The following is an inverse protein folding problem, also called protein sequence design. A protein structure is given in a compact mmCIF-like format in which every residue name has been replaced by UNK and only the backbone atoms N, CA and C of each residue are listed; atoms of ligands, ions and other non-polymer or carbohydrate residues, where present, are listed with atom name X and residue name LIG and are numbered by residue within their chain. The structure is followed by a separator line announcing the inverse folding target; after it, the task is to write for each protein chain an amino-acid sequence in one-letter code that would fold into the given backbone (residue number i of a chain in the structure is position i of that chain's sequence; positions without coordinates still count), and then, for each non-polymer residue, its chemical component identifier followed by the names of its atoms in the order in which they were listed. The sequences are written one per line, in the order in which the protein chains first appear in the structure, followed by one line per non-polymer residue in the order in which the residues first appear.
data_IF_921037895756
#
_entry.id   IF_921037895756
#
_cell.length_a   1.000
_cell.length_b   1.000
_cell.length_c   1.000
_cell.angle_alpha   90.00
_cell.angle_beta   90.00
_cell.angle_gamma   90.00
#
_symmetry.space_group_name_H-M   'P 1'
#
loop_
_entity.id
_entity.type
_entity.pdbx_description
1 polymer ?
#
# COMPACT_ATOMS: atom_id res chain seq x y z
N UNK A 1 -25.44 4.10 35.61
CA UNK A 1 -25.27 3.40 33.94
C UNK A 1 -24.53 4.66 33.40
N UNK A 2 -23.36 4.26 33.11
CA UNK A 2 -22.54 4.93 32.46
C UNK A 2 -22.60 4.89 30.89
N UNK A 3 -23.83 5.94 29.89
CA UNK A 3 -23.00 5.42 28.69
C UNK A 3 -21.62 5.17 28.17
N UNK A 4 -21.88 3.74 27.68
CA UNK A 4 -20.66 3.69 27.30
C UNK A 4 -20.70 3.92 25.89
N UNK A 5 -20.06 5.76 25.57
CA UNK A 5 -20.02 6.24 24.05
C UNK A 5 -18.86 5.32 23.61
N UNK A 6 -19.70 4.46 22.89
CA UNK A 6 -18.71 3.53 21.27
C UNK A 6 -18.07 4.90 21.01
N UNK A 7 -16.55 4.85 21.38
CA UNK A 7 -15.82 5.52 20.32
C UNK A 7 -15.42 5.01 19.03
N UNK A 8 -15.92 5.68 18.11
CA UNK A 8 -15.68 4.92 16.60
C UNK A 8 -14.70 5.18 16.02
N UNK A 9 -13.38 5.66 16.42
CA UNK A 9 -12.09 5.95 15.68
C UNK A 9 -11.07 5.11 16.98
N UNK A 10 -10.62 4.26 16.90
CA UNK A 10 -9.08 3.53 17.48
C UNK A 10 -8.49 4.66 18.39
N UNK A 11 -8.18 5.72 17.53
CA UNK A 11 -6.97 6.47 17.84
C UNK A 11 -7.72 7.29 19.03
N UNK A 12 -8.83 7.70 19.12
CA UNK A 12 -10.01 7.91 20.70
C UNK A 12 -9.93 6.78 21.58
N UNK A 13 -9.88 5.68 21.30
CA UNK A 13 -10.24 4.25 22.17
C UNK A 13 -9.01 3.92 23.12
N UNK A 14 -7.98 4.15 21.88
CA UNK A 14 -6.50 3.59 22.49
C UNK A 14 -6.09 4.45 23.72
N UNK A 15 -6.44 5.39 23.69
CA UNK A 15 -5.71 6.36 24.87
C UNK A 15 -6.96 6.32 25.87
N UNK A 16 -7.80 5.26 26.30
CA UNK A 16 -8.62 4.52 27.27
C UNK A 16 -8.56 3.56 27.51
N UNK A 17 -8.26 2.35 26.80
CA UNK A 17 -7.64 1.42 27.29
C UNK A 17 -6.17 0.76 27.68
N UNK A 18 -5.92 -0.71 28.77
CA UNK A 18 -4.76 -0.96 29.74
C UNK A 18 -4.73 -2.42 28.54
N UNK A 19 -5.51 -2.98 27.96
CA UNK A 19 -5.81 -4.22 27.04
C UNK A 19 -6.33 -3.96 26.16
N UNK A 20 -5.59 -4.35 24.99
CA UNK A 20 -6.48 -5.13 23.68
C UNK A 20 -7.82 -5.21 23.98
N UNK A 21 -9.04 -4.55 23.40
CA UNK A 21 -10.03 -5.19 23.27
C UNK A 21 -10.40 -6.50 22.65
N UNK A 22 -11.16 -7.65 22.62
CA UNK A 22 -11.34 -8.72 22.21
C UNK A 22 -11.57 -8.75 21.05
N UNK A 23 -12.48 -7.93 20.59
CA UNK A 23 -12.71 -7.97 18.70
C UNK A 23 -11.23 -7.62 18.32
N UNK A 24 -10.32 -7.38 18.86
CA UNK A 24 -9.26 -6.89 18.14
C UNK A 24 -8.11 -8.11 18.58
N UNK A 25 -8.72 -9.35 19.15
CA UNK A 25 -7.50 -10.10 19.56
C UNK A 25 -7.61 -10.98 18.16
N UNK A 26 -6.63 -11.55 17.81
CA UNK A 26 -5.99 -12.41 16.63
C UNK A 26 -6.39 -13.66 17.45
N UNK A 27 -7.09 -14.92 16.89
CA UNK A 27 -6.81 -16.21 17.06
C UNK A 27 -5.48 -16.82 17.00
N UNK A 28 -4.63 -17.72 18.22
CA UNK A 28 -3.58 -17.96 18.16
C UNK A 28 -2.93 -18.23 16.94
N UNK A 29 -3.66 -19.24 15.92
CA UNK A 29 -3.26 -18.85 14.83
C UNK A 29 -2.69 -17.95 13.29
N UNK A 30 -3.38 -16.76 13.98
CA UNK A 30 -3.46 -15.84 13.39
C UNK A 30 -2.21 -14.56 13.94
N UNK A 31 -1.83 -15.14 15.39
CA UNK A 31 -1.38 -13.91 16.19
C UNK A 31 0.17 -13.53 15.12
N UNK A 32 0.96 -12.17 15.75
CA UNK A 32 1.69 -11.89 15.13
C UNK A 32 2.64 -12.48 15.78
N UNK A 33 3.61 -13.41 15.05
CA UNK A 33 4.69 -14.22 15.79
C UNK A 33 6.39 -12.99 15.74
N UNK A 34 6.53 -11.97 16.61
CA UNK A 34 7.05 -10.93 16.46
C UNK A 34 8.86 -11.11 16.80
N UNK A 35 8.96 -12.85 17.49
CA UNK A 35 10.13 -13.21 18.05
C UNK A 35 10.95 -13.66 16.42
N UNK A 36 10.22 -14.56 15.51
CA UNK A 36 10.92 -15.05 14.61
C UNK A 36 10.74 -14.11 13.46
N UNK A 37 10.69 -12.75 13.83
CA UNK A 37 10.86 -12.15 12.87
C UNK A 37 12.39 -11.83 12.24
N UNK A 38 12.89 -11.40 10.95
CA UNK A 38 14.28 -11.16 10.81
C UNK A 38 14.36 -9.99 10.69
N UNK A 39 15.60 -9.42 11.38
CA UNK A 39 15.84 -8.21 11.28
C UNK A 39 17.40 -8.28 11.25
N UNK A 40 16.80 -8.02 9.98
CA UNK A 40 18.89 -7.80 8.94
C UNK A 40 18.89 -6.41 8.61
N UNK A 41 20.49 -5.99 8.64
CA UNK A 41 20.33 -4.70 8.23
C UNK A 41 20.52 -4.53 6.59
N UNK A 42 20.19 -5.56 5.74
CA UNK A 42 19.34 -4.77 4.52
C UNK A 42 18.23 -5.62 4.57
N UNK A 43 16.90 -5.07 4.84
CA UNK A 43 15.73 -5.92 4.32
C UNK A 43 15.19 -5.85 3.19
N UNK A 44 15.31 -4.86 2.46
CA UNK A 44 14.94 -4.79 0.82
C UNK A 44 16.23 -3.94 0.30
N UNK A 45 15.80 -4.37 -1.10
CA UNK A 45 16.94 -2.94 -1.77
C UNK A 45 16.70 -2.10 -1.71
N UNK A 46 17.65 -0.44 -1.74
CA UNK A 46 18.19 0.83 -2.03
C UNK A 46 18.20 0.92 -3.06
N UNK A 47 17.52 1.50 -3.80
CA UNK A 47 17.69 1.66 -5.26
C UNK A 47 18.07 3.35 -5.57
N UNK A 48 19.08 3.41 -6.18
CA UNK A 48 19.20 5.05 -6.71
C UNK A 48 18.74 5.32 -7.59
N UNK A 49 17.82 6.36 -7.59
CA UNK A 49 17.27 6.94 -9.12
C UNK A 49 18.08 8.12 -9.61
N UNK A 50 19.33 8.55 -9.06
CA UNK A 50 19.74 9.79 -9.73
C UNK A 50 20.47 9.87 -10.99
N UNK A 51 20.72 8.50 -11.61
CA UNK A 51 21.22 7.91 -12.91
C UNK A 51 20.24 7.09 -13.77
N UNK A 52 18.65 7.34 -13.30
CA UNK A 52 17.88 6.63 -14.27
C UNK A 52 17.65 7.46 -15.84
N UNK A 53 17.68 8.46 -15.83
CA UNK A 53 17.69 9.03 -17.10
C UNK A 53 19.49 9.29 -17.59
N UNK A 54 20.22 8.81 -16.69
CA UNK A 54 21.97 8.89 -17.18
C UNK A 54 22.38 7.78 -17.70
N UNK A 55 24.01 7.72 -17.77
CA UNK A 55 24.96 6.70 -18.39
C UNK A 55 24.41 5.77 -17.83
N UNK A 56 24.46 6.10 -16.55
CA UNK A 56 24.26 4.31 -16.56
C UNK A 56 22.90 3.55 -15.92
N UNK A 57 22.16 4.24 -16.63
CA UNK A 57 20.33 3.76 -16.65
C UNK A 57 20.21 2.12 -16.84
N UNK A 58 21.46 1.93 -17.51
CA UNK A 58 21.24 0.13 -17.39
C UNK A 58 20.90 -0.61 -16.32
N UNK A 59 22.13 -0.13 -15.38
CA UNK A 59 22.31 -0.81 -13.93
C UNK A 59 21.16 -0.15 -13.09
N UNK A 60 20.81 0.88 -12.94
CA UNK A 60 19.50 1.40 -12.49
C UNK A 60 18.28 0.03 -12.62
N UNK A 61 18.20 0.06 -14.37
CA UNK A 61 17.19 -1.11 -14.48
C UNK A 61 17.63 -2.66 -14.10
N UNK A 62 18.57 -2.57 -14.05
CA UNK A 62 18.68 -4.61 -13.93
C UNK A 62 18.41 -4.32 -11.81
N UNK A 63 19.05 -3.05 -11.01
CA UNK A 63 18.25 -3.45 -10.22
C UNK A 63 17.06 -3.25 -9.70
N UNK A 64 16.13 -2.45 -10.58
CA UNK A 64 14.55 -2.59 -10.41
C UNK A 64 14.35 -3.78 -10.98
N UNK A 65 14.35 -4.64 -12.01
CA UNK A 65 14.43 -5.87 -12.10
C UNK A 65 14.83 -7.24 -11.07
N UNK A 66 15.42 -6.98 -10.43
CA UNK A 66 16.36 -7.76 -9.75
C UNK A 66 15.25 -7.94 -8.61
N UNK A 67 14.85 -6.73 -7.90
CA UNK A 67 14.15 -6.17 -6.41
C UNK A 67 12.71 -6.77 -6.87
N UNK A 68 11.94 -6.30 -8.37
CA UNK A 68 10.68 -6.89 -8.84
C UNK A 68 10.91 -8.58 -8.56
N UNK A 69 11.85 -9.20 -9.19
CA UNK A 69 11.65 -10.85 -9.32
C UNK A 69 11.82 -11.52 -7.99
N UNK A 70 12.74 -10.86 -7.22
CA UNK A 70 12.96 -11.78 -5.88
C UNK A 70 11.72 -11.00 -4.64
N UNK A 71 12.42 -9.85 -4.75
CA UNK A 71 11.40 -9.32 -3.45
C UNK A 71 9.95 -8.51 -3.55
N UNK A 72 9.33 -8.17 -4.56
CA UNK A 72 8.68 -7.20 -4.71
C UNK A 72 8.55 -5.92 -4.67
N UNK A 73 9.39 -6.01 -3.59
CA UNK A 73 9.94 -4.69 -2.74
C UNK A 73 11.06 -3.90 -2.73
N UNK A 74 11.18 -2.29 -2.64
CA UNK A 74 12.60 -1.90 -2.26
C UNK A 74 12.22 -0.25 -2.21
N UNK A 75 13.34 -0.43 -1.57
CA UNK A 75 13.27 2.09 -1.52
C UNK A 75 13.89 2.18 -2.33
N UNK A 76 13.81 3.64 -2.86
CA UNK A 76 14.12 4.70 -3.50
C UNK A 76 14.80 5.86 -2.91
N UNK A 77 15.89 6.14 -3.47
CA UNK A 77 16.42 7.62 -2.83
C UNK A 77 16.90 8.47 -4.20
N UNK A 78 16.50 9.48 -3.96
CA UNK A 78 16.75 10.42 -5.71
C UNK A 78 15.52 10.59 -6.18
N UNK A 79 14.52 10.20 -5.61
CA UNK A 79 13.28 10.36 -6.53
C UNK A 79 12.61 11.40 -7.17
N UNK A 80 13.22 12.38 -6.77
CA UNK A 80 12.88 13.80 -7.52
C UNK A 80 11.42 14.51 -6.66
N UNK A 81 10.98 13.83 -5.71
CA UNK A 81 10.21 14.85 -4.46
C UNK A 81 10.89 15.07 -4.25
N UNK A 82 10.33 16.66 -3.54
CA UNK A 82 11.15 17.86 -2.47
C UNK A 82 11.17 17.11 -1.11
N UNK A 83 12.17 16.93 -0.11
CA UNK A 83 11.93 17.33 1.18
C UNK A 83 10.70 17.88 1.66
N UNK A 84 10.44 19.09 1.54
CA UNK A 84 9.49 19.59 2.21
C UNK A 84 8.19 19.07 1.48
N UNK A 85 7.69 18.65 0.40
CA UNK A 85 6.58 17.61 -0.01
C UNK A 85 6.35 16.69 1.07
N UNK A 86 7.02 16.18 1.06
CA UNK A 86 7.29 14.80 2.14
C UNK A 86 7.25 15.14 3.49
N UNK A 87 8.17 16.13 4.47
CA UNK A 87 8.01 16.42 5.69
C UNK A 87 6.58 16.87 5.78
N UNK A 88 5.95 17.73 4.63
CA UNK A 88 4.77 18.38 5.03
C UNK A 88 3.48 17.51 4.92
N UNK A 89 3.59 16.48 4.21
CA UNK A 89 2.27 15.62 4.43
C UNK A 89 2.66 14.66 5.50
N UNK A 90 3.97 14.15 6.03
CA UNK A 90 4.11 13.30 6.99
C UNK A 90 3.48 14.64 8.17
N UNK A 91 3.58 15.64 8.60
CA UNK A 91 2.98 16.55 9.50
C UNK A 91 1.90 17.05 9.74
N UNK A 92 1.26 16.84 8.38
CA UNK A 92 -0.52 17.26 7.57
C UNK A 92 -0.86 15.72 8.67
N UNK A 93 -0.63 14.35 8.16
CA UNK A 93 -1.14 13.45 8.43
C UNK A 93 -1.42 13.25 9.84
N UNK A 94 -0.33 13.79 10.52
CA UNK A 94 -0.30 13.63 12.13
C UNK A 94 -1.14 14.61 12.60
N UNK A 95 -1.26 15.88 11.91
CA UNK A 95 -1.93 16.71 12.49
C UNK A 95 -3.74 16.55 12.21
N UNK A 96 -4.01 16.06 11.33
CA UNK A 96 -5.01 15.67 10.84
C UNK A 96 -5.46 14.28 11.82
N UNK A 97 -4.27 13.43 11.84
CA UNK A 97 -5.03 12.37 13.31
C UNK A 97 -4.60 12.99 14.54
N UNK A 98 -4.77 14.37 15.28
CA UNK A 98 -4.63 15.02 16.18
C UNK A 98 -5.68 15.99 16.65
N UNK A 99 -6.67 16.40 15.48
CA UNK A 99 -7.69 17.30 15.65
C UNK A 99 -9.01 16.65 16.60
N UNK A 100 -9.29 17.21 16.92
CA UNK A 100 -10.65 16.77 17.80
C UNK A 100 -11.23 15.88 17.40
N UNK A 101 -11.92 14.27 17.79
CA UNK A 101 -12.65 13.72 16.80
C UNK A 101 -13.84 14.40 16.73
N UNK A 102 -14.61 15.31 17.04
CA UNK A 102 -15.82 15.77 16.10
C UNK A 102 -15.39 16.81 15.02
N UNK A 103 -13.89 16.69 14.81
CA UNK A 103 -13.48 17.67 13.33
C UNK A 103 -13.74 16.43 12.73
N UNK A 104 -12.21 15.52 13.06
CA UNK A 104 -12.39 13.94 12.47
C UNK A 104 -13.55 13.44 11.71
N UNK A 105 -14.59 13.24 12.47
CA UNK A 105 -16.09 12.56 12.27
C UNK A 105 -16.67 13.30 11.30
N UNK A 106 -16.72 14.53 10.99
CA UNK A 106 -16.96 15.58 9.88
C UNK A 106 -16.70 14.15 8.22
N UNK A 107 -15.38 13.19 8.08
CA UNK A 107 -15.34 12.64 7.24
C UNK A 107 -15.94 11.30 7.56
N UNK A 108 -15.85 10.93 8.68
CA UNK A 108 -16.20 9.67 8.69
C UNK A 108 -17.66 8.84 8.01
N UNK A 109 -17.21 7.56 7.50
CA UNK A 109 -18.18 6.57 6.93
C UNK A 109 -17.85 5.33 6.72
N UNK A 110 -18.73 4.27 7.25
CA UNK A 110 -18.52 2.92 7.13
C UNK A 110 -18.87 2.14 5.71
N UNK A 111 -19.48 2.88 4.90
CA UNK A 111 -19.47 2.87 3.72
C UNK A 111 -18.30 2.49 3.01
N UNK A 112 -17.90 1.34 2.57
CA UNK A 112 -16.59 1.14 1.29
C UNK A 112 -16.74 1.48 0.12
N UNK A 113 -17.82 2.46 -0.43
CA UNK A 113 -18.24 3.15 -1.58
C UNK A 113 -17.57 4.11 -1.46
N UNK A 114 -17.94 4.93 -0.43
CA UNK A 114 -17.42 6.42 -0.30
C UNK A 114 -15.84 6.50 -0.72
N UNK A 115 -15.58 7.56 -1.86
CA UNK A 115 -14.04 7.84 -2.13
C UNK A 115 -13.18 8.39 -1.33
N UNK A 116 -13.77 9.15 0.16
CA UNK A 116 -12.96 9.89 0.48
C UNK A 116 -13.55 9.90 1.90
N UNK A 117 -13.03 9.18 2.38
CA UNK A 117 -12.98 8.50 3.79
C UNK A 117 -12.40 8.35 4.83
N UNK A 118 -12.49 8.49 6.44
CA UNK A 118 -12.30 8.48 7.54
C UNK A 118 -12.89 7.46 7.94
N UNK A 119 -12.40 6.37 8.39
CA UNK A 119 -12.42 4.64 9.45
C UNK A 119 -11.54 4.10 9.70
N UNK A 120 -11.98 2.95 10.31
CA UNK A 120 -10.91 2.13 11.29
C UNK A 120 -10.99 0.66 10.81
N UNK A 121 -9.98 0.24 11.12
CA UNK A 121 -9.29 -1.46 10.72
C UNK A 121 -9.46 -1.63 8.94
N UNK A 122 -10.24 -2.30 8.48
CA UNK A 122 -10.33 -2.30 7.00
C UNK A 122 -11.53 -2.12 6.31
N UNK A 123 -12.21 -3.34 6.96
CA UNK A 123 -13.89 -3.11 6.53
C UNK A 123 -14.19 -3.55 7.41
N UNK A 124 -15.10 -2.54 8.25
CA UNK A 124 -16.03 -2.94 9.68
C UNK A 124 -16.98 -3.46 9.95
N UNK A 125 -17.86 -3.75 8.24
CA UNK A 125 -18.94 -4.44 7.81
C UNK A 125 -18.87 -5.65 7.74
N UNK A 126 -17.32 -6.70 7.51
CA UNK A 126 -17.21 -7.86 6.88
C UNK A 126 -16.50 -8.35 7.85
N UNK A 127 -15.58 -7.51 8.03
CA UNK A 127 -14.37 -8.21 8.97
C UNK A 127 -14.58 -8.82 10.11
N UNK A 128 -13.66 -10.16 10.74
CA UNK A 128 -14.78 -10.91 11.86
C UNK A 128 -13.44 -10.24 12.90
N UNK A 129 -12.09 -9.53 12.68
CA UNK A 129 -11.42 -9.19 13.84
C UNK A 129 -10.59 -8.03 13.25
N UNK A 130 -11.18 -6.78 14.36
CA UNK A 130 -10.48 -5.67 13.83
C UNK A 130 -9.29 -5.16 13.79
N UNK A 131 -8.97 -4.18 13.07
CA UNK A 131 -6.81 -4.03 13.08
C UNK A 131 -6.71 -2.94 14.04
N UNK A 132 -5.61 -2.92 14.18
CA UNK A 132 -5.26 -1.84 15.37
C UNK A 132 -4.67 -0.48 14.23
N UNK A 133 -5.64 0.40 13.69
CA UNK A 133 -5.18 1.14 12.65
C UNK A 133 -6.84 1.99 12.66
N UNK A 134 -6.46 3.19 12.80
CA UNK A 134 -7.44 4.24 11.87
C UNK A 134 -7.00 4.54 10.42
N UNK A 135 -7.77 4.42 9.03
CA UNK A 135 -7.24 5.24 8.09
C UNK A 135 -8.21 6.76 7.28
N UNK A 136 -7.54 7.29 6.76
CA UNK A 136 -8.17 8.14 5.88
C UNK A 136 -8.12 8.57 4.49
N UNK A 137 -8.65 7.58 3.26
CA UNK A 137 -8.49 7.03 2.63
C UNK A 137 -9.15 8.10 1.39
N UNK A 138 -8.34 8.63 0.24
CA UNK A 138 -8.46 9.74 -0.30
C UNK A 138 -8.48 9.27 -2.03
N UNK A 139 -9.59 9.71 -2.86
CA UNK A 139 -8.89 9.49 -4.21
C UNK A 139 -8.16 10.81 -4.73
N UNK A 140 -7.28 10.45 -5.26
CA UNK A 140 -6.51 11.65 -6.31
C UNK A 140 -6.29 11.99 -7.34
N UNK A 141 -7.00 11.27 -8.65
CA UNK A 141 -6.82 11.19 -9.73
C UNK A 141 -7.89 11.31 -10.89
N UNK A 142 -8.59 11.82 -11.31
CA UNK A 142 -7.85 12.88 -11.89
C UNK A 142 -8.54 14.19 -10.44
N UNK A 143 -7.05 15.22 -10.16
CA UNK A 143 -6.77 15.84 -9.07
C UNK A 143 -8.48 16.65 -9.19
N UNK A 144 -8.52 17.49 -10.23
CA UNK A 144 -9.65 18.42 -10.14
C UNK A 144 -11.07 17.93 -9.60
N UNK A 145 -11.21 16.54 -9.99
CA UNK A 145 -12.29 15.54 -9.54
C UNK A 145 -12.68 15.61 -7.89
N UNK A 146 -11.22 16.08 -7.16
CA UNK A 146 -11.54 15.43 -5.85
C UNK A 146 -10.82 15.97 -4.86
N UNK A 147 -10.38 17.18 -5.01
CA UNK A 147 -9.79 18.38 -4.47
C UNK A 147 -10.74 18.97 -3.41
N UNK A 148 -12.27 19.21 -3.99
CA UNK A 148 -12.84 19.81 -3.29
C UNK A 148 -13.62 19.10 -2.18
N UNK A 149 -13.51 17.58 -2.57
CA UNK A 149 -14.38 16.48 -1.27
C UNK A 149 -13.07 16.02 -0.41
N UNK A 150 -12.18 16.54 -0.37
CA UNK A 150 -11.03 16.70 1.04
C UNK A 150 -11.22 17.40 1.97
N UNK A 151 -10.45 16.50 2.98
CA UNK A 151 -10.79 17.65 4.35
C UNK A 151 -10.51 18.77 4.32
N UNK A 152 -10.71 19.80 4.51
CA UNK A 152 -10.22 21.34 4.66
C UNK A 152 -9.51 22.03 5.99
N UNK A 153 -9.49 20.61 7.33
CA UNK A 153 -8.78 21.34 7.91
C UNK A 153 -7.61 20.22 8.38
N UNK A 154 -6.46 20.45 8.52
CA UNK A 154 -5.60 21.58 8.62
C UNK A 154 -5.85 22.42 7.37
N UNK A 155 -5.88 23.82 7.54
CA UNK A 155 -5.82 24.55 6.77
C UNK A 155 -5.31 24.48 5.53
N UNK A 156 -3.86 23.56 5.81
CA UNK A 156 -2.76 23.31 4.04
C UNK A 156 -3.49 22.47 3.69
N UNK A 157 -4.83 21.45 4.19
CA UNK A 157 -4.76 19.88 3.84
C UNK A 157 -4.69 19.75 2.43
N UNK A 158 -5.53 20.23 1.77
CA UNK A 158 -5.86 20.41 0.04
C UNK A 158 -4.41 20.73 -0.50
N UNK A 159 -3.93 21.99 -0.14
CA UNK A 159 -2.78 21.95 -1.07
C UNK A 159 -2.11 21.26 -1.03
N UNK A 160 -1.47 20.62 0.41
CA UNK A 160 -0.28 19.76 0.71
C UNK A 160 -0.62 18.40 0.38
N UNK A 161 -1.69 18.09 0.18
CA UNK A 161 -2.45 16.48 -0.53
C UNK A 161 -2.12 16.78 -2.12
N UNK A 162 -2.53 18.05 -2.40
CA UNK A 162 -2.23 17.78 -3.87
C UNK A 162 -0.91 17.80 -4.39
N UNK A 163 -0.31 18.73 -3.79
CA UNK A 163 1.39 18.90 -4.47
C UNK A 163 1.72 17.51 -3.71
N UNK A 164 1.96 16.46 -2.73
CA UNK A 164 1.85 15.12 -2.86
C UNK A 164 1.39 14.47 -3.57
N UNK A 165 0.19 14.62 -4.18
CA UNK A 165 -0.47 13.57 -4.93
C UNK A 165 0.31 13.13 -6.27
N UNK A 166 0.70 14.82 -7.04
CA UNK A 166 1.04 15.37 -8.60
C UNK A 166 2.41 14.81 -8.50
N UNK A 167 3.52 14.87 -7.14
CA UNK A 167 5.00 14.86 -6.82
C UNK A 167 4.87 12.93 -7.22
N UNK A 168 4.55 12.62 -6.19
CA UNK A 168 4.17 11.26 -6.28
C UNK A 168 4.00 10.65 -8.00
N UNK A 169 2.87 10.75 -8.33
CA UNK A 169 2.53 10.52 -9.36
C UNK A 169 3.69 10.88 -10.34
N UNK A 170 4.07 11.69 -10.71
CA UNK A 170 5.23 11.64 -11.27
C UNK A 170 6.04 10.92 -11.21
N UNK A 171 6.90 10.40 -10.12
CA UNK A 171 6.99 9.16 -9.40
C UNK A 171 7.41 7.34 -10.19
N UNK A 172 5.74 7.90 -9.92
CA UNK A 172 5.23 6.56 -10.20
C UNK A 172 5.57 6.26 -11.71
N UNK A 173 5.14 7.69 -12.61
CA UNK A 173 5.22 7.00 -14.25
C UNK A 173 6.38 7.09 -14.96
N UNK A 174 7.74 7.34 -14.36
CA UNK A 174 9.14 7.28 -14.37
C UNK A 174 9.37 5.93 -13.95
N UNK A 175 8.60 5.25 -12.64
CA UNK A 175 9.14 3.69 -12.52
C UNK A 175 8.32 2.94 -13.15
N UNK A 176 7.36 3.07 -13.39
CA UNK A 176 6.19 2.44 -14.59
C UNK A 176 7.10 2.15 -15.84
N UNK A 177 8.05 3.26 -16.21
CA UNK A 177 8.67 3.50 -17.67
C UNK A 177 9.91 2.23 -17.50
N UNK A 178 10.69 2.37 -16.24
CA UNK A 178 11.56 1.70 -15.58
C UNK A 178 11.21 0.41 -15.44
N UNK A 179 10.64 -0.18 -14.80
CA UNK A 179 10.30 -1.51 -14.80
C UNK A 179 9.90 -2.09 -16.30
N UNK A 180 8.92 -1.18 -17.27
CA UNK A 180 8.74 -1.89 -18.81
C UNK A 180 9.81 -2.32 -19.27
N UNK A 181 10.91 -1.10 -19.42
CA UNK A 181 11.85 -1.42 -19.87
C UNK A 181 12.94 -2.35 -19.16
N UNK A 182 12.55 -2.45 -18.12
CA UNK A 182 13.51 -3.63 -16.99
C UNK A 182 13.09 -5.36 -17.80
N UNK A 183 11.90 -5.63 -18.31
CA UNK A 183 11.10 -6.78 -18.86
C UNK A 183 11.59 -6.84 -20.01
N UNK A 184 12.41 -6.04 -20.67
CA UNK A 184 11.97 -6.03 -22.15
C UNK A 184 11.38 -5.47 -22.96
N UNK A 185 10.35 -4.86 -22.22
CA UNK A 185 9.05 -3.99 -23.11
C UNK A 185 9.27 -3.19 -23.25
N UNK A 186 8.52 -2.34 -24.46
CA UNK A 186 8.30 -0.79 -24.84
C UNK A 186 8.20 0.17 -23.39
N UNK A 187 8.54 1.41 -23.46
CA UNK A 187 8.91 1.73 -22.15
C UNK A 187 7.22 2.57 -21.48
N UNK A 188 6.66 2.74 -22.63
CA UNK A 188 4.99 2.77 -22.54
C UNK A 188 4.04 1.84 -22.41
N UNK A 189 4.66 0.64 -22.69
CA UNK A 189 3.54 -0.93 -22.11
C UNK A 189 3.06 -0.80 -21.13
N UNK A 190 3.60 -0.70 -19.80
CA UNK A 190 2.56 -0.99 -18.98
C UNK A 190 1.51 -0.30 -19.18
N UNK A 191 1.94 1.13 -18.97
CA UNK A 191 0.85 2.39 -19.21
C UNK A 191 0.10 2.41 -19.85
N UNK A 192 -0.15 2.21 -21.23
CA UNK A 192 -0.73 1.70 -22.25
C UNK A 192 -2.05 1.10 -21.56
N UNK A 193 -1.65 -0.66 -21.09
CA UNK A 193 -2.16 -1.44 -20.95
C UNK A 193 -3.79 -0.91 -20.04
N UNK A 194 -3.34 0.16 -18.65
CA UNK A 194 -4.32 0.60 -17.97
C UNK A 194 -5.61 1.31 -18.64
N UNK A 195 -5.11 1.61 -20.17
CA UNK A 195 -6.17 2.60 -20.61
C UNK A 195 -6.69 3.84 -19.53
N UNK A 196 -7.32 3.96 -19.04
CA UNK A 196 -7.22 4.89 -17.73
C UNK A 196 -6.85 4.73 -16.58
N UNK A 197 -6.74 5.41 -15.48
CA UNK A 197 -5.92 4.87 -14.17
C UNK A 197 -6.52 5.85 -13.26
N UNK A 198 -6.27 5.40 -12.14
CA UNK A 198 -6.81 5.54 -10.55
C UNK A 198 -5.98 5.84 -10.00
N UNK A 199 -5.44 6.99 -9.00
CA UNK A 199 -4.88 7.18 -7.73
C UNK A 199 -5.61 7.29 -6.82
N UNK A 200 -4.90 6.54 -5.76
CA UNK A 200 -5.72 6.83 -4.19
C UNK A 200 -4.36 6.50 -3.39
N UNK A 201 -4.96 7.03 -2.02
CA UNK A 201 -4.14 7.06 -0.79
C UNK A 201 -4.83 6.90 0.23
N UNK A 202 -4.23 6.56 1.04
CA UNK A 202 -4.21 6.26 2.52
C UNK A 202 -3.54 6.97 3.81
N UNK A 203 -3.90 7.51 4.49
CA UNK A 203 -2.79 8.39 5.54
C UNK A 203 -3.47 7.03 6.78
N UNK A 204 -2.62 6.12 7.02
CA UNK A 204 -3.01 5.19 8.08
C UNK A 204 -2.46 5.37 9.23
N UNK A 205 -3.57 5.55 10.35
CA UNK A 205 -2.72 5.96 11.56
C UNK A 205 -2.39 4.32 12.59
N UNK A 206 -1.50 4.92 13.32
CA UNK A 206 -1.13 3.35 14.07
C UNK A 206 -1.11 3.94 15.60
N UNK A 207 -2.25 4.01 16.54
CA UNK A 207 -1.75 4.34 17.91
C UNK A 207 -1.15 3.36 18.65
N UNK A 208 -0.24 3.56 19.59
CA UNK A 208 0.69 2.68 20.28
C UNK A 208 -0.36 1.56 21.20
N UNK A 209 -0.21 0.37 20.95
CA UNK A 209 -1.08 -0.55 21.42
C UNK A 209 -0.57 -1.45 23.10
N UNK A 210 -1.28 -1.68 23.48
CA UNK A 210 -0.69 -2.07 24.36
C UNK A 210 -0.34 -3.61 24.75
N UNK A 211 -0.67 -4.32 23.74
CA UNK A 211 -0.22 -5.84 23.44
C UNK A 211 -0.45 -5.89 22.37
N UNK A 212 0.51 -5.48 22.00
CA UNK A 212 1.48 -5.84 20.48
C UNK A 212 1.33 -6.99 19.86
N UNK A 213 1.46 -8.06 20.58
CA UNK A 213 1.52 -9.42 19.88
C UNK A 213 0.17 -10.43 19.95
N UNK A 214 -0.63 -9.39 20.33
CA UNK A 214 -2.52 -10.10 20.17
C UNK A 214 -2.98 -9.43 18.72
N UNK A 215 -2.50 -8.62 18.09
CA UNK A 215 -3.08 -7.61 16.81
C UNK A 215 -2.31 -7.09 15.82
N UNK A 216 -2.80 -6.77 14.75
CA UNK A 216 -2.18 -6.09 13.25
C UNK A 216 -2.53 -4.82 13.28
N UNK A 217 -1.63 -3.89 12.56
CA UNK A 217 -2.60 -2.74 12.29
C UNK A 217 -3.16 -3.28 10.70
N UNK A 218 -2.00 -3.91 10.30
CA UNK A 218 -2.99 -4.41 9.01
C UNK A 218 -2.15 -6.10 8.65
N UNK A 219 -3.40 -7.28 8.54
CA UNK A 219 -2.61 -8.56 8.16
C UNK A 219 -1.82 -8.97 7.23
N UNK A 220 -1.17 -10.15 7.10
CA UNK A 220 -0.95 -10.48 5.58
C UNK A 220 -1.98 -10.03 4.73
N UNK A 221 -1.44 -9.72 3.55
CA UNK A 221 -2.10 -9.11 2.55
C UNK A 221 -1.29 -8.70 1.25
N UNK A 222 -1.65 -9.28 0.10
CA UNK A 222 -0.98 -8.61 -1.75
C UNK A 222 -1.96 -7.55 -2.15
N UNK A 223 -1.03 -6.78 -2.54
CA UNK A 223 -1.97 -5.18 -3.48
C UNK A 223 -2.99 -5.29 -4.53
N UNK A 224 -3.74 -5.36 -5.11
CA UNK A 224 -4.61 -5.46 -5.74
C UNK A 224 -4.25 -4.21 -6.97
N UNK A 225 -3.70 -3.53 -6.58
CA UNK A 225 -3.18 -2.51 -8.00
C UNK A 225 -2.45 -2.60 -8.59
N UNK A 226 -1.36 -1.73 -9.53
CA UNK A 226 -0.29 -2.00 -10.30
C UNK A 226 0.65 -1.75 -9.23
N UNK A 227 1.26 -0.51 -8.84
CA UNK A 227 2.35 -0.04 -7.85
C UNK A 227 1.86 0.76 -6.80
N UNK A 228 2.52 0.53 -5.82
CA UNK A 228 2.19 1.54 -4.35
C UNK A 228 3.60 1.90 -4.03
N UNK A 229 3.20 3.20 -3.84
CA UNK A 229 4.42 4.09 -2.79
C UNK A 229 4.37 4.89 -2.03
N UNK A 230 5.11 3.85 -1.24
CA UNK A 230 4.54 4.13 0.69
C UNK A 230 5.52 5.07 1.08
N UNK A 231 5.00 6.22 1.49
CA UNK A 231 6.05 7.13 2.56
C UNK A 231 5.43 7.01 3.82
N UNK A 232 6.39 6.33 4.87
CA UNK A 232 6.32 5.96 6.61
C UNK A 232 6.97 7.59 7.18
N UNK A 233 6.92 7.14 8.42
CA UNK A 233 7.70 7.99 8.92
C UNK A 233 8.68 6.96 9.79
N UNK A 234 9.55 7.26 10.81
CA UNK A 234 10.93 6.92 11.39
C UNK A 234 10.52 5.83 12.33
N UNK A 235 9.16 4.78 12.01
CA UNK A 235 8.68 4.37 13.14
C UNK A 235 8.54 2.90 12.71
N UNK A 236 9.38 1.68 12.89
CA UNK A 236 8.95 0.49 11.88
C UNK A 236 7.75 0.28 12.18
N UNK A 237 7.30 -0.79 10.95
CA UNK A 237 5.95 -1.89 11.40
C UNK A 237 5.48 -2.67 10.19
N UNK A 238 5.90 -2.06 8.74
CA UNK A 238 6.11 -2.75 7.68
C UNK A 238 7.00 -4.33 7.60
N UNK A 239 6.32 -5.16 7.56
CA UNK A 239 6.69 -6.36 7.67
C UNK A 239 6.63 -7.40 5.73
N UNK A 240 7.94 -8.19 5.01
CA UNK A 240 7.47 -8.48 3.98
C UNK A 240 7.66 -10.12 4.17
N UNK A 241 6.98 -11.01 3.49
CA UNK A 241 7.07 -12.21 3.49
C UNK A 241 8.32 -12.67 2.52
N UNK A 242 9.00 -12.68 2.86
CA UNK A 242 10.26 -14.01 1.93
C UNK A 242 10.65 -14.96 2.29
N UNK A 243 10.66 -15.88 1.17
CA UNK A 243 11.24 -17.17 1.61
C UNK A 243 10.49 -18.16 2.71
N UNK A 244 9.18 -17.48 3.23
CA UNK A 244 8.49 -18.11 4.24
C UNK A 244 8.45 -17.41 5.37
N UNK A 245 9.48 -16.46 5.39
CA UNK A 245 10.33 -15.36 6.74
C UNK A 245 9.58 -14.03 6.75
N UNK A 246 8.76 -13.66 7.62
CA UNK A 246 8.65 -12.19 7.58
C UNK A 246 9.71 -11.68 7.97
N UNK A 247 10.00 -10.20 7.03
CA UNK A 247 11.11 -10.10 7.47
C UNK A 247 10.90 -8.23 7.40
N UNK A 248 11.50 -7.23 8.61
CA UNK A 248 10.97 -5.74 9.32
C UNK A 248 11.96 -5.27 8.14
N UNK A 249 10.98 -4.31 7.62
CA UNK A 249 11.32 -3.22 6.69
C UNK A 249 11.80 -1.83 7.18
N UNK A 250 13.52 -1.57 7.66
CA UNK A 250 14.11 -0.63 8.21
C UNK A 250 13.39 0.94 7.36
N UNK A 251 12.76 1.90 7.74
CA UNK A 251 12.56 3.15 7.71
C UNK A 251 14.25 3.81 6.81
N UNK A 252 14.39 4.29 6.49
CA UNK A 252 15.57 5.02 5.83
C UNK A 252 14.58 6.68 5.31
N UNK A 253 15.52 7.41 5.68
CA UNK A 253 14.28 9.03 5.66
C UNK A 253 15.18 9.65 4.57
N UNK A 254 13.65 10.31 3.92
CA UNK A 254 14.20 10.64 2.53
C UNK A 254 14.35 9.98 1.27
N UNK A 255 13.23 8.54 1.51
CA UNK A 255 13.06 7.55 0.96
C UNK A 255 11.50 6.83 0.80
N UNK A 256 10.80 6.44 -0.41
CA UNK A 256 9.95 6.06 -0.09
C UNK A 256 10.71 4.24 -0.74
N UNK A 257 9.33 3.21 -0.01
CA UNK A 257 9.02 2.02 -0.26
C UNK A 257 8.20 1.82 -1.52
N UNK A 258 8.62 0.94 -2.55
CA UNK A 258 7.75 0.49 -3.45
C UNK A 258 7.71 -0.74 -3.92
N UNK A 259 6.81 -1.22 -3.84
CA UNK A 259 5.60 -2.73 -3.94
C UNK A 259 4.99 -2.47 -5.39
N UNK A 260 5.36 -4.02 -6.33
CA UNK A 260 4.57 -4.27 -6.93
C UNK A 260 3.33 -5.12 -6.36
N UNK A 261 2.09 -4.72 -7.09
CA UNK A 261 0.81 -5.02 -6.74
C UNK A 261 0.70 -6.40 -7.63
N UNK A 262 -0.66 -7.07 -7.76
CA UNK A 262 -1.19 -8.20 -8.33
C UNK A 262 -1.26 -7.86 -9.53
N UNK A 263 -1.71 -6.64 -10.43
CA UNK A 263 -1.61 -6.68 -11.52
C UNK A 263 -0.18 -6.20 -12.91
N UNK A 264 1.00 -6.10 -11.63
CA UNK A 264 1.72 -6.30 -12.73
C UNK A 264 2.76 -7.54 -12.30
N UNK A 265 2.35 -8.28 -11.61
CA UNK A 265 2.79 -9.81 -11.45
C UNK A 265 2.39 -10.33 -12.83
N UNK A 266 0.59 -10.27 -12.88
CA UNK A 266 0.09 -10.71 -14.12
C UNK A 266 0.87 -9.85 -15.71
N UNK A 267 0.87 -8.94 -15.77
CA UNK A 267 1.60 -8.37 -16.71
C UNK A 267 3.02 -8.95 -17.27
N UNK A 268 3.51 -9.48 -16.03
CA UNK A 268 5.03 -9.57 -16.40
C UNK A 268 5.26 -10.79 -16.59
N UNK A 269 4.06 -11.60 -16.44
CA UNK A 269 3.69 -13.59 -16.72
C UNK A 269 4.40 -14.24 -15.44
N UNK A 270 4.43 -13.44 -14.40
CA UNK A 270 4.78 -14.12 -13.16
C UNK A 270 6.37 -13.99 -12.87
N UNK A 271 6.78 -13.27 -14.04
CA UNK A 271 8.39 -12.62 -13.81
C UNK A 271 8.55 -11.76 -12.49
N UNK A 272 7.83 -10.92 -12.48
CA UNK A 272 7.77 -10.19 -11.21
C UNK A 272 6.74 -10.51 -10.19
N UNK A 273 7.25 -10.26 -8.64
CA UNK A 273 6.28 -10.63 -7.64
C UNK A 273 5.30 -9.63 -6.68
N UNK A 274 4.06 -10.02 -6.78
CA UNK A 274 3.47 -9.30 -5.60
C UNK A 274 3.58 -10.24 -4.20
N UNK A 275 4.26 -9.87 -3.03
CA UNK A 275 4.22 -10.62 -2.13
C UNK A 275 3.58 -9.82 -1.00
N UNK A 276 3.20 -10.97 -0.29
CA UNK A 276 2.51 -11.02 0.96
C UNK A 276 3.40 -10.21 1.84
N UNK A 277 2.65 -8.66 2.52
CA UNK A 277 3.09 -7.68 3.37
C UNK A 277 2.02 -7.60 3.98
N UNK A 278 2.47 -6.96 5.82
CA UNK A 278 1.72 -6.59 7.26
C UNK A 278 2.20 -5.67 7.61
N UNK A 279 1.48 -5.09 8.24
CA UNK A 279 1.57 -3.90 9.52
C UNK A 279 1.49 -4.40 10.81
N UNK A 280 3.03 -4.49 11.70
CA UNK A 280 2.74 -4.60 12.86
C UNK A 280 2.37 -3.32 13.79
N UNK A 281 1.81 -3.26 14.84
CA UNK A 281 1.69 -2.47 16.03
C UNK A 281 3.00 -2.75 16.85
N UNK A 282 3.21 -1.13 17.84
CA UNK A 282 3.71 -1.33 19.00
C UNK A 282 3.57 -0.61 20.08
N UNK A 283 4.24 -0.67 21.27
CA UNK A 283 3.72 -0.29 22.26
C UNK A 283 4.30 0.94 22.80
N UNK A 284 5.17 1.77 22.27
CA UNK A 284 6.02 2.61 22.18
C UNK A 284 5.63 4.07 22.05
N UNK A 285 5.45 4.31 20.29
CA UNK A 285 5.16 5.40 19.59
C UNK A 285 3.83 4.87 18.60
N UNK A 286 3.18 6.33 17.87
CA UNK A 286 2.03 5.63 16.91
C UNK A 286 3.12 6.14 16.24
N UNK A 287 2.57 4.80 14.64
CA UNK A 287 2.82 5.12 13.43
C UNK A 287 1.89 5.59 12.32
N UNK A 288 2.75 6.51 11.61
CA UNK A 288 1.94 6.95 10.17
C UNK A 288 2.74 6.27 9.31
N UNK A 289 1.58 6.08 7.99
CA UNK A 289 2.19 5.56 7.09
C UNK A 289 1.06 6.15 5.61
N UNK A 290 1.53 6.44 4.53
CA UNK A 290 1.20 6.94 3.58
C UNK A 290 0.91 6.33 1.81
N UNK A 291 0.14 4.96 1.39
CA UNK A 291 0.34 4.26 0.74
C UNK A 291 0.01 4.99 -0.65
N UNK A 292 0.22 5.35 -1.42
CA UNK A 292 -0.30 6.05 -2.55
C UNK A 292 -0.31 5.13 -3.90
N UNK A 293 -1.47 4.32 -3.98
CA UNK A 293 -1.77 3.15 -4.60
C UNK A 293 -2.61 3.77 -6.75
N UNK A 294 -1.53 3.16 -7.10
CA UNK A 294 -1.64 3.07 -8.61
C UNK A 294 -2.59 2.17 -9.12
N UNK A 295 -3.49 2.33 -9.76
CA UNK A 295 -4.86 1.41 -9.80
C UNK A 295 -5.14 1.48 -11.62
N UNK A 296 -5.17 0.17 -12.02
CA UNK A 296 -5.93 0.03 -13.34
C UNK A 296 -7.51 0.77 -13.84
N UNK A 297 -8.23 1.09 -14.37
CA UNK A 297 -9.67 1.08 -14.48
C UNK A 297 -10.26 -0.14 -14.26
N UNK A 298 -11.24 -0.21 -14.12
CA UNK A 298 -12.24 -1.24 -14.07
C UNK A 298 -12.43 -2.26 -15.69
N UNK A 299 -12.36 -0.97 -16.66
CA UNK A 299 -12.69 -1.42 -17.91
C UNK A 299 -11.50 -2.12 -17.95
N UNK A 300 -9.77 -1.87 -17.77
CA UNK A 300 -8.72 -2.03 -18.22
C UNK A 300 -8.86 -4.18 -18.20
N UNK A 301 -8.36 -4.16 -18.88
CA UNK A 301 -7.92 -5.75 -19.80
C UNK A 301 -6.39 -5.85 -19.32
N UNK A 302 -6.14 -6.88 -18.18
CA UNK A 302 -5.08 -7.26 -17.56
C UNK A 302 -4.56 -8.44 -18.31
N UNK A 303 -3.88 -8.66 -18.83
CA UNK A 303 -3.41 -10.30 -19.13
C UNK A 303 -2.12 -10.04 -19.10
N UNK A 304 -1.14 -11.33 -19.28
CA UNK A 304 0.61 -10.70 -19.34
C UNK A 304 0.93 -10.27 -20.98
N UNK A 305 1.79 -9.71 -21.01
CA UNK A 305 2.41 -9.05 -22.16
C UNK A 305 2.62 -10.27 -22.95
N UNK A 306 2.59 -10.11 -23.88
CA UNK A 306 2.34 -10.97 -25.57
C UNK A 306 3.80 -11.16 -25.62
N UNK A 307 4.31 -10.04 -25.45
CA UNK A 307 6.12 -10.35 -25.71
C UNK A 307 6.91 -11.00 -25.13
N UNK A 308 6.08 -11.42 -23.23
CA UNK A 308 6.64 -12.47 -22.68
C UNK A 308 5.93 -13.74 -22.56
N UNK A 309 5.46 -13.99 -23.50
CA UNK A 309 5.19 -15.33 -24.19
C UNK A 309 5.97 -16.04 -25.30
N UNK A 310 6.36 -17.45 -24.64
CA UNK A 310 6.42 -18.06 -25.73
C UNK A 310 6.72 -19.49 -25.03
N UNK A 311 7.73 -20.25 -26.07
CA UNK A 311 7.58 -21.97 -25.45
C UNK A 311 7.82 -22.28 -24.46
N UNK A 312 9.12 -21.65 -24.19
CA UNK A 312 9.99 -21.88 -22.38
C UNK A 312 8.96 -21.10 -21.49
N UNK A 313 8.17 -19.71 -22.03
CA UNK A 313 7.80 -19.21 -20.87
C UNK A 313 5.94 -19.06 -21.32
N UNK A 314 4.88 -20.29 -20.96
CA UNK A 314 3.69 -20.03 -21.54
C UNK A 314 2.88 -18.89 -20.58
N UNK A 315 2.03 -18.60 -20.77
CA UNK A 315 0.95 -17.76 -20.15
C UNK A 315 0.78 -18.15 -19.17
N UNK A 316 0.57 -17.93 -18.17
CA UNK A 316 0.89 -18.16 -16.63
C UNK A 316 -0.71 -17.87 -16.26
N UNK A 317 -1.23 -16.44 -16.62
CA UNK A 317 -2.54 -15.86 -16.13
C UNK A 317 -3.09 -16.44 -17.62
N UNK A 318 -4.93 -16.30 -17.55
CA UNK A 318 -5.90 -15.70 -18.53
C UNK A 318 -5.52 -14.13 -18.58
N UNK A 319 -6.56 -13.63 -19.61
CA UNK A 319 -7.15 -12.17 -19.21
C UNK A 319 -7.99 -12.27 -18.50
N UNK A 320 -8.13 -11.05 -17.93
CA UNK A 320 -9.43 -10.35 -17.27
C UNK A 320 -9.38 -9.21 -17.35
N UNK A 321 -10.72 -8.69 -16.90
CA UNK A 321 -10.77 -6.98 -16.39
C UNK A 321 -10.32 -6.59 -14.80
N UNK A 322 -9.93 -5.64 -14.40
CA UNK A 322 -9.56 -5.56 -13.34
C UNK A 322 -10.84 -5.43 -12.60
N UNK A 323 -12.09 -4.69 -12.85
CA UNK A 323 -13.33 -4.99 -12.69
C UNK A 323 -13.74 -6.03 -11.86
N UNK A 324 -13.65 -7.20 -12.80
CA UNK A 324 -14.06 -8.66 -13.03
C UNK A 324 -12.40 -9.33 -11.09
N UNK A 325 -11.70 -8.90 -11.67
CA UNK A 325 -10.63 -9.05 -9.99
C UNK A 325 -10.94 -9.01 -9.39
N UNK A 326 -10.99 -7.42 -9.03
CA UNK A 326 -11.62 -6.32 -7.67
C UNK A 326 -12.68 -6.91 -6.99
N UNK A 327 -13.61 -7.42 -7.76
CA UNK A 327 -14.88 -7.80 -7.23
C UNK A 327 -14.47 -9.07 -6.57
N UNK A 328 -13.74 -10.06 -7.09
CA UNK A 328 -13.35 -10.93 -6.11
C UNK A 328 -12.28 -10.97 -4.91
N UNK A 329 -11.85 -10.05 -5.17
CA UNK A 329 -11.05 -9.30 -3.84
C UNK A 329 -11.80 -8.76 -3.21
N UNK A 330 -12.52 -8.10 -3.10
CA UNK A 330 -13.80 -7.69 -1.99
C UNK A 330 -14.33 -8.65 -1.95
N UNK A 331 -14.92 -9.91 -2.29
CA UNK A 331 -15.33 -10.87 -2.06
C UNK A 331 -14.91 -11.71 -0.66
N UNK A 332 -13.56 -12.05 -1.22
CA UNK A 332 -12.86 -12.33 -0.30
C UNK A 332 -11.99 -12.18 1.00
N UNK A 333 -11.89 -10.55 0.79
CA UNK A 333 -11.26 -9.79 2.12
C UNK A 333 -9.81 -9.96 1.85
N UNK A 334 -9.14 -10.02 3.30
CA UNK A 334 -7.53 -9.80 3.53
C UNK A 334 -7.61 -10.96 3.17
N UNK A 335 -8.14 -12.26 2.98
CA UNK A 335 -7.39 -13.81 3.14
C UNK A 335 -5.83 -14.35 2.42
N UNK A 336 -5.37 -14.77 3.33
CA UNK A 336 -3.90 -15.49 2.88
C UNK A 336 -4.04 -16.10 1.65
N UNK A 337 -5.00 -16.55 0.90
CA UNK A 337 -5.55 -17.43 -0.13
C UNK A 337 -5.22 -16.18 -1.16
N UNK A 338 -4.03 -16.37 -2.36
CA UNK A 338 -3.96 -14.91 -3.24
C UNK A 338 -5.25 -15.57 -4.62
N UNK A 339 -5.90 -14.09 -4.52
CA UNK A 339 -6.52 -13.98 -5.59
C UNK A 339 -6.08 -13.93 -6.72
N UNK A 340 -5.21 -14.07 -7.20
CA UNK A 340 -4.72 -14.18 -8.63
C UNK A 340 -4.92 -16.00 -9.02
N UNK A 341 -4.78 -16.74 -8.40
CA UNK A 341 -4.66 -18.02 -8.33
C UNK A 341 -6.04 -18.54 -8.88
N UNK A 342 -7.33 -17.61 -8.75
CA UNK A 342 -8.52 -17.67 -9.70
C UNK A 342 -8.66 -17.33 -11.54
N UNK A 343 -7.30 -16.82 -11.74
CA UNK A 343 -7.20 -16.66 -13.20
C UNK A 343 -5.56 -16.99 -13.49
N UNK A 344 -5.38 -18.04 -13.34
CA UNK A 344 -4.43 -18.53 -13.74
C UNK A 344 -5.20 -19.22 -14.68
N UNK A 345 -4.02 -19.65 -15.87
CA UNK A 345 -4.52 -20.97 -16.90
C UNK A 345 -4.96 -22.24 -16.38
N UNK A 346 -5.71 -22.83 -16.44
CA UNK A 346 -5.68 -23.86 -16.14
C UNK A 346 -4.91 -24.84 -17.54
N UNK A 347 -3.55 -24.72 -16.63
CA UNK A 347 -2.75 -25.67 -17.71
C UNK A 347 -3.20 -27.32 -17.56
N UNK A 348 -3.49 -27.77 -18.76
CA UNK A 348 -3.93 -29.61 -18.52
C UNK A 348 -3.18 -30.39 -17.84
#
# INVERSE_FOLDING_TARGET
MALSTTKPLLTDLATTVKLVPTNYIRPISDRPNLIDVHVSNVSIPLIDLQDLHGPNRSHVLKQIALACQHDGFFQVKNHGVSESTINNMLRLARDFFYLPESERLKNYSDDPSVANRLSTSFNVKTEKVANWRDFLRLHCYPLQDHVNAWPSNPPSFRDDVAEYCSSVRGLVLRLLEAISDSLGLKRDHIDKTLSKHGQHMALNYYPPCPQPELTYGLPGHTDPNLITILLQDDIPGLQVLRDGKWIAVNPIRNTFIVNIGDQMQVISNDRYKSLLHRAVVNCNKERISIPTFYCPSPDALIGPATDLIDDDHPAVYRSFSYGEYYEKFWKRGLASECCLDLFKTCIP
#
